data_IF_568324786271
#
_entry.id   IF_568324786271
#
_cell.length_a   1.000
_cell.length_b   1.000
_cell.length_c   1.000
_cell.angle_alpha   90.00
_cell.angle_beta   90.00
_cell.angle_gamma   90.00
#
_symmetry.space_group_name_H-M   'P 1'
#
loop_
_entity.id
_entity.type
_entity.pdbx_description
1 polymer ?
#
# COMPACT_ATOMS: atom_id res chain seq x y z
N UNK A 1 -68.85 20.51 -23.30
CA UNK A 1 -68.71 21.08 -22.18
C UNK A 1 -68.01 20.21 -20.80
N UNK A 2 -66.95 19.76 -21.27
CA UNK A 2 -65.72 20.28 -20.68
C UNK A 2 -64.78 19.81 -19.66
N UNK A 3 -63.72 18.74 -19.88
CA UNK A 3 -62.27 18.77 -19.93
C UNK A 3 -62.13 19.77 -19.25
N UNK A 4 -61.05 18.85 -18.13
CA UNK A 4 -59.77 19.30 -17.32
C UNK A 4 -59.86 17.95 -16.36
N UNK A 5 -58.92 16.68 -16.59
CA UNK A 5 -57.70 16.90 -16.89
C UNK A 5 -56.82 17.36 -16.09
N UNK A 6 -56.63 16.87 -14.73
CA UNK A 6 -55.35 16.88 -13.76
C UNK A 6 -54.27 16.24 -14.41
N UNK A 7 -53.76 16.59 -15.38
CA UNK A 7 -52.32 16.33 -15.91
C UNK A 7 -51.54 16.71 -14.64
N UNK A 8 -51.31 15.81 -13.45
CA UNK A 8 -50.38 15.94 -12.47
C UNK A 8 -49.19 15.49 -13.16
N UNK A 9 -48.32 16.52 -13.28
CA UNK A 9 -46.90 16.48 -14.14
C UNK A 9 -46.08 15.36 -13.29
N UNK A 10 -45.68 14.88 -14.27
CA UNK A 10 -43.61 14.82 -13.82
C UNK A 10 -42.92 15.50 -13.67
N UNK A 11 -43.08 15.06 -12.31
CA UNK A 11 -42.09 15.74 -11.66
C UNK A 11 -41.02 14.67 -11.11
N UNK A 12 -40.23 13.87 -12.14
CA UNK A 12 -39.43 12.82 -11.86
C UNK A 12 -38.21 13.53 -11.42
N UNK A 13 -38.57 13.47 -10.12
CA UNK A 13 -37.33 13.85 -8.98
C UNK A 13 -36.09 13.17 -9.37
N UNK A 14 -35.27 13.83 -9.71
CA UNK A 14 -33.82 13.16 -10.60
C UNK A 14 -33.78 12.76 -8.99
N UNK A 15 -33.36 11.44 -9.07
CA UNK A 15 -32.40 11.08 -7.66
C UNK A 15 -30.85 12.12 -8.13
N UNK A 16 -30.86 12.87 -7.01
CA UNK A 16 -29.54 13.54 -6.66
C UNK A 16 -28.99 12.71 -6.28
N UNK A 17 -28.14 11.74 -6.96
CA UNK A 17 -26.82 11.46 -6.30
C UNK A 17 -25.96 12.15 -5.52
N UNK A 18 -26.26 12.02 -4.52
CA UNK A 18 -25.64 13.20 -3.64
C UNK A 18 -24.67 12.16 -2.84
N UNK A 19 -24.62 10.85 -3.41
CA UNK A 19 -23.38 10.27 -2.88
C UNK A 19 -22.13 9.63 -3.55
N UNK A 20 -21.89 10.38 -4.80
CA UNK A 20 -21.47 10.28 -5.81
C UNK A 20 -19.72 10.95 -5.57
N UNK A 21 -18.89 10.08 -4.73
CA UNK A 21 -17.50 11.00 -4.22
C UNK A 21 -16.66 11.57 -6.06
N UNK A 22 -16.82 12.76 -5.58
CA UNK A 22 -16.44 13.67 -6.29
C UNK A 22 -15.25 13.30 -7.75
N UNK A 23 -14.81 13.75 -8.94
CA UNK A 23 -14.13 12.97 -9.91
C UNK A 23 -12.88 13.46 -9.36
N UNK A 24 -12.68 14.26 -8.85
CA UNK A 24 -11.13 15.08 -8.28
C UNK A 24 -10.75 14.27 -7.26
N UNK A 25 -11.69 13.02 -6.57
CA UNK A 25 -10.52 12.79 -5.45
C UNK A 25 -10.41 11.37 -5.51
N UNK A 26 -10.91 10.47 -6.85
CA UNK A 26 -10.51 9.40 -7.55
C UNK A 26 -8.69 9.93 -8.73
N UNK A 27 -9.20 11.06 -9.06
CA UNK A 27 -7.91 11.62 -9.44
C UNK A 27 -6.49 11.98 -8.85
N UNK A 28 -6.86 12.40 -7.41
CA UNK A 28 -5.90 12.51 -6.64
C UNK A 28 -5.31 11.56 -6.02
N UNK A 29 -6.10 10.30 -6.08
CA UNK A 29 -5.89 9.13 -5.37
C UNK A 29 -5.24 8.37 -6.64
N UNK A 30 -5.36 8.13 -7.39
CA UNK A 30 -4.59 8.21 -8.87
C UNK A 30 -3.11 9.00 -8.64
N UNK A 31 -3.07 10.02 -8.74
CA UNK A 31 -2.27 10.96 -9.00
C UNK A 31 -1.11 10.66 -7.82
N UNK A 32 -1.72 11.02 -6.62
CA UNK A 32 -1.19 9.92 -5.19
C UNK A 32 -0.45 8.62 -5.33
N UNK A 33 -1.04 7.81 -5.97
CA UNK A 33 -0.05 6.49 -6.27
C UNK A 33 0.79 6.64 -7.38
N UNK A 34 0.81 7.06 -8.23
CA UNK A 34 1.80 7.66 -8.86
C UNK A 34 2.94 8.20 -8.63
N UNK A 35 2.75 9.29 -7.78
CA UNK A 35 3.77 9.91 -7.01
C UNK A 35 4.47 9.11 -6.52
N UNK A 36 4.26 8.06 -5.68
CA UNK A 36 4.64 7.29 -4.91
C UNK A 36 5.38 6.73 -5.74
N UNK A 37 5.06 5.81 -6.81
CA UNK A 37 5.43 4.76 -7.28
C UNK A 37 6.77 5.44 -7.72
N UNK A 38 6.52 7.01 -8.54
CA UNK A 38 8.10 7.71 -8.72
C UNK A 38 9.13 7.75 -7.78
N UNK A 39 8.73 8.33 -6.93
CA UNK A 39 9.59 8.20 -5.53
C UNK A 39 10.01 6.86 -5.25
N UNK A 40 9.53 6.09 -5.32
CA UNK A 40 10.09 4.48 -5.28
C UNK A 40 10.91 4.63 -6.32
N UNK A 41 10.76 4.37 -7.64
CA UNK A 41 11.68 4.58 -8.68
C UNK A 41 12.77 5.52 -8.48
N UNK A 42 12.54 6.64 -8.38
CA UNK A 42 13.83 7.31 -8.01
C UNK A 42 14.65 6.74 -6.52
N UNK A 43 13.87 6.61 -5.52
CA UNK A 43 15.11 5.73 -4.55
C UNK A 43 15.52 4.64 -4.45
N UNK A 44 14.94 3.77 -5.61
CA UNK A 44 15.74 2.66 -6.15
C UNK A 44 16.44 2.76 -6.72
N UNK A 45 16.55 3.55 -7.90
CA UNK A 45 17.86 4.53 -8.99
C UNK A 45 18.87 4.76 -8.15
N UNK A 46 18.89 5.46 -7.29
CA UNK A 46 20.00 6.71 -6.40
C UNK A 46 20.69 5.43 -5.72
N UNK A 47 19.65 4.52 -5.12
CA UNK A 47 20.09 3.52 -4.02
C UNK A 47 21.04 2.64 -5.11
N UNK A 48 20.74 2.15 -5.78
CA UNK A 48 21.55 1.32 -6.81
C UNK A 48 22.48 1.62 -7.60
N UNK A 49 22.92 3.43 -8.05
CA UNK A 49 23.46 3.51 -8.66
C UNK A 49 24.64 4.75 -7.96
N UNK A 50 24.55 5.31 -6.71
CA UNK A 50 25.20 5.92 -5.89
C UNK A 50 25.68 5.25 -4.68
N UNK A 51 25.35 4.49 -4.39
CA UNK A 51 25.78 3.33 -3.19
C UNK A 51 26.65 2.65 -3.49
N UNK A 52 27.53 2.28 -3.57
CA UNK A 52 28.81 1.33 -4.09
C UNK A 52 29.50 0.88 -2.76
N UNK A 53 29.91 0.08 -3.02
CA UNK A 53 31.51 -0.78 -2.31
C UNK A 53 32.29 0.20 -1.38
N UNK A 54 32.32 1.38 -2.00
CA UNK A 54 33.47 2.44 -1.48
C UNK A 54 32.78 3.29 -0.16
N UNK A 55 31.31 3.84 -0.47
CA UNK A 55 30.26 4.32 0.35
C UNK A 55 30.31 3.29 1.45
N UNK A 56 29.76 2.15 1.22
CA UNK A 56 29.66 1.32 2.46
C UNK A 56 30.90 0.64 3.40
N UNK A 57 32.31 0.57 2.45
CA UNK A 57 33.23 0.59 3.22
C UNK A 57 33.43 2.05 4.31
N UNK A 58 33.26 2.72 4.14
CA UNK A 58 33.45 3.95 4.88
C UNK A 58 32.46 4.17 5.74
N UNK A 59 30.90 4.17 5.48
CA UNK A 59 30.09 3.77 6.37
C UNK A 59 30.58 2.46 7.77
N UNK A 60 31.45 1.52 7.18
CA UNK A 60 31.08 0.58 7.80
C UNK A 60 32.47 1.26 8.93
N UNK A 61 33.49 1.44 8.35
CA UNK A 61 34.99 2.14 9.01
C UNK A 61 34.23 3.41 10.22
N UNK A 62 33.33 4.17 10.01
CA UNK A 62 32.61 4.86 11.00
C UNK A 62 31.73 3.66 11.86
N UNK A 63 31.17 2.85 11.43
CA UNK A 63 30.31 1.89 12.53
C UNK A 63 31.65 0.43 13.08
N UNK A 64 31.27 0.30 14.34
CA UNK A 64 31.96 -0.29 14.78
C UNK A 64 31.33 -2.24 14.76
N UNK A 65 32.44 -2.56 14.80
CA UNK A 65 31.94 -4.40 14.27
C UNK A 65 30.24 -4.60 14.23
N UNK A 66 30.02 -5.23 13.33
CA UNK A 66 28.66 -5.73 12.47
C UNK A 66 28.36 -7.01 13.00
N UNK A 67 27.61 -7.36 13.89
CA UNK A 67 27.34 -8.63 14.31
C UNK A 67 26.14 -9.21 14.16
N UNK A 68 26.37 -10.18 13.64
CA UNK A 68 24.80 -10.80 12.87
C UNK A 68 24.41 -12.05 13.45
N UNK A 69 23.59 -12.23 14.64
CA UNK A 69 23.63 -13.04 15.48
C UNK A 69 24.84 -12.98 16.66
N UNK A 70 25.22 -14.53 16.56
CA UNK A 70 26.62 -14.79 17.11
C UNK A 70 27.89 -14.52 16.87
N UNK A 71 27.84 -14.52 15.57
CA UNK A 71 28.87 -14.90 14.54
C UNK A 71 29.62 -13.29 14.43
N UNK A 72 30.80 -12.42 15.11
CA UNK A 72 31.39 -11.63 14.18
C UNK A 72 32.01 -11.68 12.76
N UNK A 73 31.18 -11.00 11.80
CA UNK A 73 31.29 -10.90 10.47
C UNK A 73 32.92 -10.22 10.53
N UNK A 74 33.85 -10.58 9.66
CA UNK A 74 34.68 -10.10 9.43
C UNK A 74 34.48 -8.68 8.64
N UNK A 75 35.35 -7.68 8.44
CA UNK A 75 35.00 -6.61 7.80
C UNK A 75 34.67 -6.66 6.09
N UNK A 76 35.34 -7.53 5.37
CA UNK A 76 35.14 -7.84 4.05
C UNK A 76 33.77 -8.45 3.84
N UNK A 77 33.40 -9.63 4.74
CA UNK A 77 31.60 -10.27 5.17
C UNK A 77 30.84 -9.21 5.40
N UNK A 78 31.19 -8.47 5.94
CA UNK A 78 29.66 -7.41 5.96
C UNK A 78 30.15 -6.38 5.58
N UNK A 79 30.83 -6.04 3.69
CA UNK A 79 30.54 -5.27 3.50
C UNK A 79 29.64 -6.22 1.56
N UNK A 80 30.01 -7.12 2.10
CA UNK A 80 29.50 -8.26 0.34
C UNK A 80 27.96 -8.66 1.39
N UNK A 81 27.60 -8.60 2.52
CA UNK A 81 26.81 -8.93 2.95
C UNK A 81 25.64 -7.64 2.55
N UNK A 82 25.98 -6.79 3.26
CA UNK A 82 24.99 -4.98 3.06
C UNK A 82 25.76 -4.75 1.46
N UNK A 83 26.49 -5.00 0.40
CA UNK A 83 26.23 -4.55 -0.56
C UNK A 83 24.98 -5.20 -1.40
N UNK A 84 25.22 -7.02 -1.06
CA UNK A 84 23.97 -7.74 -1.70
C UNK A 84 22.53 -7.33 -1.12
N UNK A 85 22.59 -6.81 0.18
CA UNK A 85 20.86 -6.38 0.81
C UNK A 85 21.04 -5.25 0.04
N UNK A 86 21.65 -4.00 0.02
CA UNK A 86 21.46 -2.47 -1.01
C UNK A 86 21.12 -2.59 -1.98
N UNK A 87 21.56 -4.06 -3.27
CA UNK A 87 21.13 -4.19 -4.14
C UNK A 87 20.06 -4.89 -4.46
N UNK A 88 19.71 -5.52 -3.74
CA UNK A 88 18.35 -6.12 -3.51
C UNK A 88 17.28 -5.03 -3.43
N UNK A 89 17.31 -4.60 -2.08
CA UNK A 89 16.38 -3.68 -1.28
C UNK A 89 16.08 -2.60 -3.00
N UNK A 90 17.48 -1.94 -3.61
CA UNK A 90 17.07 -1.56 -4.71
C UNK A 90 16.02 -1.56 -5.57
N UNK A 91 16.74 -3.51 -5.94
CA UNK A 91 15.94 -3.81 -7.02
C UNK A 91 14.33 -4.09 -6.54
N UNK A 92 14.00 -3.91 -5.54
CA UNK A 92 12.26 -4.22 -4.75
C UNK A 92 12.02 -2.81 -4.71
N UNK A 93 12.48 -1.86 -4.37
CA UNK A 93 12.27 -0.31 -4.42
C UNK A 93 11.67 0.41 -6.28
N UNK A 94 12.53 -0.49 -7.28
CA UNK A 94 12.28 -0.71 -8.28
C UNK A 94 11.13 -1.35 -9.13
N UNK A 95 11.05 -2.25 -8.24
CA UNK A 95 9.75 -3.21 -8.70
C UNK A 95 8.32 -2.92 -8.08
N UNK A 96 8.28 -2.33 -6.62
CA UNK A 96 7.47 -1.80 -6.50
C UNK A 96 6.85 -0.75 -6.65
N UNK A 97 7.93 0.71 -7.28
CA UNK A 97 7.89 1.68 -7.34
C UNK A 97 7.07 1.17 -9.20
N UNK A 98 7.59 0.59 -10.11
CA UNK A 98 6.96 0.36 -11.09
C UNK A 98 5.61 -0.23 -10.97
N UNK A 99 5.48 -1.20 -10.46
CA UNK A 99 4.11 -1.66 -9.77
C UNK A 99 2.89 -1.28 -9.24
N UNK A 100 3.23 -0.13 -8.65
CA UNK A 100 2.75 1.21 -7.79
C UNK A 100 2.05 2.19 -9.94
N UNK A 101 3.04 2.72 -10.51
CA UNK A 101 3.48 2.92 -11.11
C UNK A 101 1.85 2.80 -12.44
N UNK A 102 1.89 1.13 -12.65
CA UNK A 102 1.42 0.31 -14.08
C UNK A 102 -0.04 0.62 -13.25
N UNK A 103 0.20 0.36 -11.56
CA UNK A 103 -1.21 0.04 -11.13
C UNK A 103 -2.66 1.47 -11.04
N UNK A 104 -1.55 2.90 -11.02
CA UNK A 104 -2.25 3.79 -10.91
C UNK A 104 -2.26 4.41 -12.25
N UNK A 105 -1.72 3.81 -13.56
CA UNK A 105 -2.38 3.56 -14.91
C UNK A 105 -3.42 2.95 -15.38
N UNK A 106 -3.72 1.61 -14.67
CA UNK A 106 -5.04 0.87 -14.73
C UNK A 106 -6.09 1.53 -14.33
N UNK A 107 -5.94 2.00 -12.79
CA UNK A 107 -6.78 2.64 -12.50
C UNK A 107 -7.81 4.06 -12.90
N UNK A 108 -6.56 5.09 -13.66
CA UNK A 108 -7.06 5.77 -14.81
C UNK A 108 -7.34 5.22 -15.92
N UNK A 109 -7.35 4.32 -16.47
CA UNK A 109 -7.82 3.15 -17.95
C UNK A 109 -9.13 3.13 -17.54
N UNK A 110 -9.32 2.18 -16.37
CA UNK A 110 -10.65 1.38 -16.17
C UNK A 110 -11.63 2.77 -15.65
N UNK A 111 -11.77 3.63 -15.06
CA UNK A 111 -12.39 4.63 -14.89
C UNK A 111 -12.40 5.58 -16.23
N UNK A 112 -11.80 5.68 -17.28
CA UNK A 112 -12.06 6.14 -18.27
C UNK A 112 -12.85 5.11 -19.16
N UNK A 113 -13.16 3.83 -18.92
CA UNK A 113 -13.96 2.50 -19.83
C UNK A 113 -14.65 3.18 -19.10
N UNK A 114 -15.44 3.18 -18.00
CA UNK A 114 -16.73 2.82 -17.22
C UNK A 114 -17.42 4.42 -17.73
N UNK A 115 -16.81 5.21 -18.06
CA UNK A 115 -18.17 6.63 -18.42
C UNK A 115 -18.54 6.45 -20.03
N UNK A 116 -18.47 4.94 -20.39
CA UNK A 116 -18.96 4.44 -21.44
C UNK A 116 -20.08 3.56 -21.45
N UNK A 117 -20.34 3.01 -19.85
CA UNK A 117 -21.17 2.08 -19.25
C UNK A 117 -22.00 2.20 -18.50
N UNK A 118 -21.78 3.54 -17.98
CA UNK A 118 -23.29 3.47 -17.02
C UNK A 118 -24.73 3.59 -17.65
N UNK A 119 -24.69 3.21 -18.79
CA UNK A 119 -26.36 3.07 -19.39
C UNK A 119 -26.79 1.19 -18.69
N UNK A 120 -26.64 0.51 -18.11
CA UNK A 120 -26.19 -0.88 -18.43
C UNK A 120 -26.84 -1.68 -16.91
N UNK A 121 -26.82 -0.36 -15.79
CA UNK A 121 -27.35 -0.71 -14.50
C UNK A 121 -26.98 -1.70 -13.39
N UNK A 122 -25.49 -2.38 -13.61
CA UNK A 122 -24.81 -3.08 -13.08
C UNK A 122 -24.26 -2.65 -11.74
N UNK A 123 -24.57 -2.75 -11.17
CA UNK A 123 -24.43 -2.70 -9.33
C UNK A 123 -22.69 -2.98 -9.43
N UNK A 124 -21.70 -2.80 -9.72
CA UNK A 124 -20.02 -2.46 -9.68
C UNK A 124 -20.04 -2.41 -7.80
N UNK A 125 -19.63 -3.96 -7.05
CA UNK A 125 -19.81 -3.66 -5.90
C UNK A 125 -19.15 -3.04 -5.19
N UNK A 126 -19.34 -1.58 -4.36
CA UNK A 126 -18.64 -0.51 -3.66
C UNK A 126 -17.59 -0.76 -2.83
N UNK A 127 -17.73 -2.19 -1.81
CA UNK A 127 -16.78 -2.62 -1.03
C UNK A 127 -14.88 -2.94 -1.38
N UNK A 128 -15.03 -3.12 -2.48
CA UNK A 128 -13.05 -2.80 -3.19
C UNK A 128 -12.76 -1.73 -3.56
N UNK A 129 -13.54 -1.09 -4.30
CA UNK A 129 -13.28 0.27 -4.48
C UNK A 129 -13.42 1.19 -3.39
N UNK A 130 -13.58 0.83 -2.10
CA UNK A 130 -13.78 1.94 -0.99
C UNK A 130 -12.12 1.15 -0.01
N UNK A 131 -12.00 -0.10 0.02
CA UNK A 131 -10.97 -0.49 0.55
C UNK A 131 -9.44 0.02 -0.35
N UNK A 132 -10.00 0.12 -1.31
CA UNK A 132 -8.77 0.27 -2.46
C UNK A 132 -8.21 1.91 -2.01
N UNK A 133 -9.55 2.97 -1.83
CA UNK A 133 -9.28 4.37 -1.54
C UNK A 133 -9.30 4.27 -0.17
N UNK A 134 -9.51 3.69 1.12
CA UNK A 134 -8.89 4.12 2.31
C UNK A 134 -7.37 2.85 2.26
N UNK A 135 -6.78 2.45 1.57
CA UNK A 135 -5.29 2.07 1.15
C UNK A 135 -4.41 3.06 0.82
N UNK A 136 -5.08 3.80 0.17
CA UNK A 136 -4.08 5.04 -0.92
C UNK A 136 -4.21 5.63 0.30
N UNK A 137 -5.26 6.40 1.06
CA UNK A 137 -5.01 7.22 2.31
C UNK A 137 -3.68 6.67 3.31
N UNK A 138 -3.93 5.33 3.34
CA UNK A 138 -2.75 4.86 4.79
C UNK A 138 -1.42 5.12 4.35
N UNK A 139 -1.22 4.55 3.10
CA UNK A 139 -0.15 4.47 2.73
C UNK A 139 0.99 5.79 2.75
N UNK A 140 -0.08 7.11 2.50
CA UNK A 140 0.25 8.78 2.16
C UNK A 140 0.35 9.08 3.15
N UNK A 141 0.06 8.34 4.46
CA UNK A 141 -0.36 9.04 5.96
C UNK A 141 0.67 8.08 6.58
N UNK A 142 1.39 7.43 6.10
CA UNK A 142 2.30 5.92 7.06
C UNK A 142 3.15 6.81 7.81
N UNK A 143 3.60 7.83 7.46
CA UNK A 143 4.43 8.74 8.52
C UNK A 143 3.86 8.91 10.08
N UNK A 144 2.53 8.53 9.86
CA UNK A 144 1.73 9.17 11.29
C UNK A 144 1.62 7.89 12.58
N UNK A 145 2.04 6.78 11.91
CA UNK A 145 2.24 5.19 12.39
C UNK A 145 0.90 4.86 12.89
N UNK A 146 -0.41 5.53 12.86
CA UNK A 146 -1.91 5.12 13.02
C UNK A 146 -2.64 5.69 11.88
N UNK A 147 -2.14 5.36 10.33
CA UNK A 147 -2.69 5.40 9.35
C UNK A 147 -2.95 4.63 9.25
N UNK A 148 -3.45 3.58 9.14
CA UNK A 148 -4.08 2.31 8.74
C UNK A 148 -5.46 2.51 9.62
N UNK A 149 -5.61 3.31 10.72
CA UNK A 149 -6.63 3.70 10.87
C UNK A 149 -7.73 4.59 10.41
N UNK A 150 -6.66 6.00 10.18
CA UNK A 150 -7.16 6.58 8.83
C UNK A 150 -7.79 6.35 7.80
N UNK A 151 -7.21 5.43 6.44
CA UNK A 151 -7.50 4.79 5.54
C UNK A 151 -8.14 4.07 5.54
N UNK A 152 -8.48 2.76 6.87
CA UNK A 152 -9.63 2.01 6.71
C UNK A 152 -11.09 2.87 7.83
N UNK A 153 -11.14 4.34 8.20
CA UNK A 153 -11.83 4.90 8.53
C UNK A 153 -12.27 5.86 7.59
N UNK A 154 -12.14 6.15 6.71
CA UNK A 154 -12.18 6.73 5.74
C UNK A 154 -12.78 5.20 4.33
N UNK A 155 -12.35 4.25 4.28
CA UNK A 155 -13.03 2.79 3.84
C UNK A 155 -14.56 2.56 4.85
N UNK A 156 -14.59 2.47 5.85
CA UNK A 156 -15.73 2.36 6.71
C UNK A 156 -16.58 3.65 6.44
N UNK A 157 -16.34 4.95 6.25
CA UNK A 157 -17.29 5.79 5.95
C UNK A 157 -17.96 5.82 4.53
N UNK A 158 -17.05 5.43 3.57
CA UNK A 158 -17.68 5.21 2.37
C UNK A 158 -18.47 4.20 2.33
N UNK A 159 -18.57 3.39 2.84
CA UNK A 159 -19.02 1.58 2.42
C UNK A 159 -20.92 2.13 3.33
N UNK A 160 -20.57 2.78 3.87
CA UNK A 160 -21.59 3.89 4.91
C UNK A 160 -22.41 2.99 5.85
N UNK A 161 -22.76 3.47 6.79
CA UNK A 161 -23.11 3.37 8.41
C UNK A 161 -24.17 2.26 8.46
N UNK A 162 -25.40 1.72 7.68
CA UNK A 162 -25.90 0.48 7.77
C UNK A 162 -25.22 -0.66 7.24
N UNK A 163 -24.19 -0.46 7.43
CA UNK A 163 -23.54 -1.53 6.45
C UNK A 163 -22.63 -2.45 7.55
N UNK A 164 -22.90 -3.84 6.94
CA UNK A 164 -22.16 -5.05 8.19
C UNK A 164 -21.20 -5.14 8.09
N UNK A 165 -20.35 -4.16 6.76
CA UNK A 165 -19.29 -4.79 5.96
C UNK A 165 -18.13 -3.39 6.42
N UNK A 166 -18.52 -2.35 7.09
CA UNK A 166 -17.31 -1.02 7.45
C UNK A 166 -16.13 -1.78 8.28
N UNK A 167 -16.39 -2.69 9.02
CA UNK A 167 -15.34 -3.30 9.89
C UNK A 167 -14.09 -4.06 8.90
N UNK A 168 -14.44 -4.89 7.87
CA UNK A 168 -14.42 -5.44 7.31
C UNK A 168 -13.55 -4.85 5.75
N UNK A 169 -14.14 -4.04 5.35
CA UNK A 169 -13.73 -2.73 4.53
C UNK A 169 -12.46 -2.61 4.89
N UNK A 170 -12.51 -1.88 6.26
CA UNK A 170 -11.42 -1.19 6.59
C UNK A 170 -10.24 -2.03 6.98
N UNK A 171 -10.60 -3.34 7.41
CA UNK A 171 -9.15 -4.15 7.65
C UNK A 171 -8.77 -4.87 6.01
N UNK A 172 -9.32 -4.84 5.34
CA UNK A 172 -8.93 -4.82 3.99
C UNK A 172 -8.07 -3.95 3.45
N UNK A 173 -8.54 -2.60 3.84
CA UNK A 173 -8.00 -1.68 2.97
C UNK A 173 -6.29 -1.13 4.20
N UNK A 174 -6.16 -1.49 5.23
CA UNK A 174 -5.19 -1.89 6.00
C UNK A 174 -4.27 -3.54 5.45
N UNK A 175 -4.50 -4.60 5.47
CA UNK A 175 -4.59 -5.38 5.01
C UNK A 175 -3.50 -4.98 3.05
N UNK A 176 -4.40 -4.08 2.29
CA UNK A 176 -3.71 -3.43 0.87
C UNK A 176 -2.95 -2.54 1.27
N UNK A 177 -2.54 -1.57 2.27
CA UNK A 177 -1.92 -0.51 2.13
C UNK A 177 -0.31 -1.16 2.92
N UNK A 178 -0.51 -2.46 3.27
CA UNK A 178 0.78 -3.28 3.63
C UNK A 178 1.63 -3.75 2.25
N UNK A 179 0.63 -4.33 1.40
CA UNK A 179 1.54 -5.01 0.49
C UNK A 179 2.87 -3.67 -0.41
N UNK A 180 2.65 -2.27 -0.55
CA UNK A 180 4.26 -2.04 -0.96
C UNK A 180 5.58 -2.53 -0.19
N UNK A 181 5.62 -2.49 1.51
CA UNK A 181 6.58 -2.82 2.23
C UNK A 181 6.76 -4.06 2.04
N UNK A 182 5.69 -4.89 2.12
CA UNK A 182 5.51 -6.63 1.99
C UNK A 182 6.72 -7.07 0.72
N UNK A 183 6.32 -6.13 -0.11
CA UNK A 183 7.14 -6.56 -1.54
C UNK A 183 8.63 -5.98 -1.10
N UNK A 184 8.58 -5.21 -0.59
CA UNK A 184 10.10 -4.79 -0.42
C UNK A 184 11.04 -5.21 0.97
N UNK A 185 10.58 -6.17 2.00
CA UNK A 185 10.41 -7.06 3.02
C UNK A 185 10.95 -8.29 2.04
N UNK A 186 10.58 -8.56 1.32
CA UNK A 186 10.68 -9.83 0.81
C UNK A 186 12.17 -9.52 -0.28
N UNK A 187 12.05 -8.82 -1.00
CA UNK A 187 13.50 -7.98 -1.90
C UNK A 187 14.47 -7.88 -0.89
N UNK A 188 14.59 -7.22 0.49
CA UNK A 188 15.25 -7.15 1.30
C UNK A 188 15.88 -8.68 2.23
N UNK A 189 14.92 -9.51 2.39
CA UNK A 189 15.36 -10.66 2.27
C UNK A 189 16.03 -11.67 1.44
N UNK A 190 15.49 -11.52 0.13
CA UNK A 190 16.41 -12.17 -0.86
C UNK A 190 17.84 -11.57 -0.66
N UNK A 191 17.81 -10.19 -0.58
CA UNK A 191 19.24 -9.89 -0.64
C UNK A 191 20.38 -10.24 0.88
N UNK A 192 19.60 -10.24 2.19
CA UNK A 192 20.15 -11.13 2.94
C UNK A 192 20.69 -12.31 2.80
N UNK A 193 19.78 -12.98 2.36
CA UNK A 193 19.83 -14.59 1.61
C UNK A 193 21.33 -14.54 0.74
N UNK A 194 20.89 -13.81 0.12
CA UNK A 194 22.09 -14.05 -1.31
C UNK A 194 23.55 -13.40 -0.54
N UNK A 195 23.61 -12.57 0.55
CA UNK A 195 25.30 -12.02 0.83
C UNK A 195 25.65 -13.13 1.79
N UNK A 196 24.75 -13.31 2.80
CA UNK A 196 24.90 -14.63 3.62
C UNK A 196 25.69 -15.62 2.96
N UNK A 197 24.78 -15.99 1.98
CA UNK A 197 25.64 -17.26 1.34
C UNK A 197 26.68 -17.49 0.71
N UNK A 198 27.22 -16.31 0.09
CA UNK A 198 28.29 -15.87 -0.36
C UNK A 198 29.50 -16.06 0.69
N UNK A 199 29.18 -15.67 1.83
CA UNK A 199 29.95 -15.79 2.59
C UNK A 199 29.80 -17.13 3.68
N UNK A 200 29.39 -17.89 3.19
CA UNK A 200 29.41 -19.09 3.55
C UNK A 200 28.71 -19.29 5.16
N UNK A 201 27.77 -18.45 5.32
CA UNK A 201 26.99 -18.42 6.89
C UNK A 201 25.50 -18.98 6.23
N UNK A 202 25.57 -20.10 6.03
CA UNK A 202 24.17 -20.71 6.33
C UNK A 202 23.56 -20.99 7.00
N UNK A 203 24.03 -21.23 8.37
CA UNK A 203 23.35 -21.17 9.51
C UNK A 203 22.59 -20.16 10.45
N UNK A 204 22.58 -18.79 9.53
CA UNK A 204 21.78 -17.98 10.59
C UNK A 204 20.45 -17.46 9.72
N UNK A 205 20.68 -18.04 8.59
CA UNK A 205 19.81 -17.92 7.58
C UNK A 205 18.20 -18.47 7.94
N UNK A 206 18.20 -19.42 8.92
CA UNK A 206 16.65 -20.32 9.16
C UNK A 206 16.62 -19.04 10.12
N UNK A 207 17.29 -18.30 11.17
CA UNK A 207 16.93 -17.55 12.16
C UNK A 207 16.37 -16.02 11.56
N UNK A 208 17.11 -15.93 10.70
CA UNK A 208 16.57 -14.75 9.89
C UNK A 208 15.78 -14.30 9.16
N UNK A 209 15.25 -15.83 8.52
CA UNK A 209 14.26 -15.95 7.58
C UNK A 209 12.68 -16.21 8.84
N UNK A 210 12.57 -16.56 10.00
CA UNK A 210 11.55 -17.09 11.12
C UNK A 210 11.30 -15.33 11.52
N UNK A 211 12.41 -14.63 11.92
CA UNK A 211 12.26 -13.77 12.42
C UNK A 211 11.70 -12.79 11.73
N UNK A 212 11.55 -12.53 10.12
CA UNK A 212 11.02 -11.61 9.08
C UNK A 212 9.98 -12.26 9.16
N UNK A 213 9.34 -13.64 9.08
CA UNK A 213 8.22 -13.83 8.80
C UNK A 213 7.14 -13.57 9.91
N UNK A 214 8.02 -13.64 10.73
CA UNK A 214 7.39 -12.81 12.39
C UNK A 214 6.87 -11.35 11.93
N UNK A 215 7.91 -10.47 11.74
CA UNK A 215 8.02 -9.53 11.35
C UNK A 215 6.63 -9.08 10.19
N UNK A 216 6.64 -9.33 9.44
CA UNK A 216 6.01 -9.48 8.30
C UNK A 216 4.32 -9.66 9.06
N UNK A 217 4.35 -10.99 9.44
CA UNK A 217 3.39 -11.12 10.35
C UNK A 217 2.41 -10.23 11.10
N UNK A 218 3.28 -10.11 12.17
CA UNK A 218 3.45 -8.58 12.91
C UNK A 218 2.53 -7.65 12.40
N UNK A 219 3.54 -6.83 11.40
CA UNK A 219 2.96 -5.90 11.08
C UNK A 219 1.76 -5.60 10.09
N UNK A 220 1.65 -7.46 9.03
CA UNK A 220 0.42 -6.82 8.45
C UNK A 220 -1.30 -6.88 9.41
N UNK A 221 -0.76 -7.89 10.96
CA UNK A 221 -1.80 -8.23 11.56
C UNK A 221 -1.95 -6.65 12.48
N UNK A 222 -0.92 -6.38 12.76
CA UNK A 222 -1.12 -4.61 13.27
C UNK A 222 -2.14 -3.62 12.04
N UNK A 223 -1.37 -3.64 10.98
CA UNK A 223 -1.86 -3.13 9.79
C UNK A 223 -3.39 -3.44 9.78
N UNK A 224 -3.96 -4.68 9.22
CA UNK A 224 -5.60 -4.77 9.20
C UNK A 224 -6.15 -4.90 10.48
N UNK A 225 -5.99 -4.39 11.80
CA UNK A 225 -6.53 -4.58 13.33
C UNK A 225 -6.74 -3.28 13.06
N UNK A 226 -5.77 -2.40 12.83
CA UNK A 226 -5.88 -0.40 12.72
C UNK A 226 -6.77 -0.13 11.92
N UNK A 227 -6.58 -0.58 11.17
CA UNK A 227 -7.81 -0.85 9.53
C UNK A 227 -8.86 -1.13 9.94
N UNK A 228 -9.88 -2.26 10.61
CA UNK A 228 -10.58 -2.38 10.85
C UNK A 228 -10.94 -1.59 11.76
N UNK A 229 -10.39 -1.25 13.21
CA UNK A 229 -10.73 -0.12 14.06
C UNK A 229 -11.06 1.06 13.39
N UNK A 230 -10.48 1.77 12.58
CA UNK A 230 -10.49 3.01 11.67
C UNK A 230 -12.03 2.39 11.26
N UNK A 231 -12.05 1.49 9.88
CA UNK A 231 -13.31 1.05 9.52
C UNK A 231 -14.86 1.09 10.61
N UNK A 232 -14.23 0.35 11.89
CA UNK A 232 -15.73 0.40 12.79
C UNK A 232 -15.97 1.84 13.31
N UNK A 233 -15.14 2.83 13.42
CA UNK A 233 -15.20 4.20 13.83
C UNK A 233 -15.74 5.07 12.59
N UNK A 234 -15.33 4.84 11.11
CA UNK A 234 -15.97 5.20 9.93
C UNK A 234 -17.08 5.00 9.64
N UNK A 235 -17.47 3.78 10.21
CA UNK A 235 -18.82 3.29 9.63
C UNK A 235 -20.06 4.12 10.40
N UNK A 236 -20.17 4.13 11.80
CA UNK A 236 -20.69 5.06 12.71
C UNK A 236 -20.16 6.04 13.14
N UNK A 237 -19.61 7.05 12.08
CA UNK A 237 -19.87 8.53 11.52
C UNK A 237 -20.78 8.62 10.66
N UNK A 238 -20.63 7.08 10.09
CA UNK A 238 -21.83 7.83 8.25
C UNK A 238 -23.64 7.10 8.74
N UNK A 239 -23.44 6.51 9.96
CA UNK A 239 -24.50 6.66 10.76
C UNK A 239 -25.67 7.56 11.20
#
# INVERSE_FOLDING_TARGET
>A
MSQTEFDAADTGGEPTDSNAIPEAVDWLLGGLIALGGLLLLFAGTVLTTVVGRNELVEAIDEGDTLTVGSTELTRAEAIDVSEAVVSWVGVGLLVTGGALVLFALAYVFVRRRDTRRSERGEATSSYYANAVRGSVVTVFFSFVGFSAVLGGGLAGYLEGGDSDQSVSVGGVAGLLSALPALVIAVFTLIGLFAGLRDIGQTGPLAVAAIGMALAVLIYTGINATLGALGGYVGGRLAE
#
